data_IF_383506744556
#
_entry.id   IF_383506744556
#
_cell.length_a   1.000
_cell.length_b   1.000
_cell.length_c   1.000
_cell.angle_alpha   90.00
_cell.angle_beta   90.00
_cell.angle_gamma   90.00
#
_symmetry.space_group_name_H-M   'P 1'
#
loop_
_entity.id
_entity.type
_entity.pdbx_description
1 polymer ?
#
# COMPACT_ATOMS: atom_id res chain seq x y z
N UNK A 1 -38.66 -42.33 14.18
CA UNK A 1 -37.96 -41.60 12.79
C UNK A 1 -36.49 -40.67 12.99
N UNK A 2 -35.81 -41.35 12.06
CA UNK A 2 -34.52 -41.12 12.12
C UNK A 2 -34.21 -39.94 10.98
N UNK A 3 -34.18 -38.61 11.20
CA UNK A 3 -33.86 -37.60 10.47
C UNK A 3 -32.38 -36.65 11.30
N UNK A 4 -31.08 -37.04 11.21
CA UNK A 4 -30.11 -36.51 10.92
C UNK A 4 -29.18 -37.12 10.59
N UNK A 5 -29.47 -37.33 9.38
CA UNK A 5 -28.52 -37.39 7.69
C UNK A 5 -28.48 -36.23 7.23
N UNK A 6 -28.67 -35.02 6.94
CA UNK A 6 -28.81 -34.67 6.02
C UNK A 6 -27.74 -32.96 6.77
N UNK A 7 -27.31 -33.31 7.81
CA UNK A 7 -26.17 -31.93 7.67
C UNK A 7 -25.21 -33.01 7.49
N UNK A 8 -24.85 -33.33 6.68
CA UNK A 8 -23.41 -33.81 6.56
C UNK A 8 -23.17 -33.30 5.21
N UNK A 9 -22.18 -32.52 4.56
CA UNK A 9 -21.75 -32.09 3.02
C UNK A 9 -21.72 -30.55 2.84
N UNK A 10 -21.20 -29.73 3.77
CA UNK A 10 -20.17 -29.08 3.05
C UNK A 10 -18.74 -29.07 3.65
N UNK A 11 -18.46 -30.33 4.82
CA UNK A 11 -17.64 -30.15 5.48
C UNK A 11 -15.77 -31.02 4.42
N UNK A 12 -16.12 -31.68 3.29
CA UNK A 12 -15.32 -32.15 2.87
C UNK A 12 -14.59 -31.22 1.81
N UNK A 13 -13.54 -30.65 2.43
CA UNK A 13 -12.90 -29.52 1.55
C UNK A 13 -11.63 -30.57 1.18
N UNK A 14 -11.22 -30.09 -0.25
CA UNK A 14 -9.95 -30.41 -0.79
C UNK A 14 -9.21 -29.51 -0.26
N UNK A 15 -7.72 -29.50 0.59
CA UNK A 15 -6.72 -28.47 0.27
C UNK A 15 -5.57 -29.52 0.04
N UNK A 16 -4.88 -28.58 -0.93
CA UNK A 16 -3.28 -28.95 -1.23
C UNK A 16 -2.26 -28.46 -0.16
N UNK A 17 -1.47 -29.66 -0.39
CA UNK A 17 -0.59 -29.50 0.86
C UNK A 17 0.49 -28.27 0.03
N UNK A 18 1.79 -27.80 0.63
CA UNK A 18 3.38 -27.07 0.10
C UNK A 18 3.60 -28.53 -0.73
N UNK A 19 3.63 -29.16 -0.54
CA UNK A 19 4.27 -30.49 -1.30
C UNK A 19 3.49 -30.53 -2.41
N UNK A 20 2.13 -30.20 -2.78
CA UNK A 20 1.44 -30.51 -3.88
C UNK A 20 0.27 -31.40 -4.07
N UNK A 21 0.39 -32.04 -2.70
CA UNK A 21 -0.70 -33.55 -2.72
C UNK A 21 -2.18 -32.79 -2.35
N UNK A 22 -2.74 -33.53 -2.87
CA UNK A 22 -4.37 -33.10 -2.04
C UNK A 22 -4.72 -33.93 -1.26
N UNK A 23 -4.74 -33.55 -0.55
CA UNK A 23 -5.33 -34.17 1.02
C UNK A 23 -7.25 -34.17 1.08
N UNK A 24 -7.89 -35.12 1.17
CA UNK A 24 -9.41 -34.75 1.30
C UNK A 24 -9.67 -34.94 3.00
N UNK A 25 -10.18 -34.41 3.44
CA UNK A 25 -9.99 -34.21 5.03
C UNK A 25 -11.99 -33.52 5.29
N UNK A 26 -12.32 -34.00 6.33
CA UNK A 26 -13.42 -33.26 7.02
C UNK A 26 -12.93 -32.14 7.95
N UNK A 27 -12.90 -30.73 6.94
CA UNK A 27 -12.46 -29.64 6.91
C UNK A 27 -13.35 -28.89 8.45
N UNK A 28 -13.05 -29.50 9.51
CA UNK A 28 -13.46 -28.53 10.11
C UNK A 28 -13.17 -27.89 10.85
N UNK A 29 -11.97 -26.97 9.99
CA UNK A 29 -11.19 -25.83 10.29
C UNK A 29 -12.07 -24.63 9.57
N UNK A 30 -12.49 -24.88 7.89
CA UNK A 30 -13.18 -24.56 6.55
C UNK A 30 -14.78 -24.40 7.46
N UNK A 31 -15.31 -25.03 8.09
CA UNK A 31 -16.53 -24.91 8.69
C UNK A 31 -16.98 -24.45 9.67
N UNK A 32 -15.48 -23.86 10.68
CA UNK A 32 -15.76 -23.45 11.90
C UNK A 32 -14.77 -21.89 11.34
N UNK A 33 -14.28 -21.50 10.61
CA UNK A 33 -13.93 -20.36 10.22
C UNK A 33 -14.33 -19.11 9.72
N UNK A 34 -13.99 -18.24 10.65
CA UNK A 34 -14.86 -16.94 10.34
C UNK A 34 -14.23 -15.73 9.63
N UNK A 35 -15.18 -15.98 8.37
CA UNK A 35 -14.55 -14.96 7.12
C UNK A 35 -14.49 -13.84 7.64
N UNK A 36 -13.95 -13.00 6.97
CA UNK A 36 -13.59 -11.39 7.24
C UNK A 36 -13.82 -10.56 5.95
N UNK A 37 -13.22 -11.24 4.88
CA UNK A 37 -13.39 -10.38 3.52
C UNK A 37 -13.68 -11.72 2.63
N UNK A 38 -14.39 -11.91 1.68
CA UNK A 38 -14.44 -12.18 0.24
C UNK A 38 -14.19 -11.29 -0.59
N UNK A 39 -13.08 -11.41 -1.59
CA UNK A 39 -13.29 -10.66 -2.88
C UNK A 39 -12.98 -11.64 -4.20
N UNK A 40 -13.30 -11.25 -5.26
CA UNK A 40 -13.21 -11.85 -6.44
C UNK A 40 -11.80 -11.77 -7.04
N UNK A 41 -11.47 -12.77 -7.54
CA UNK A 41 -10.02 -12.99 -8.04
C UNK A 41 -10.05 -14.26 -9.23
N UNK A 42 -9.75 -13.87 -10.30
CA UNK A 42 -9.53 -14.33 -11.55
C UNK A 42 -11.01 -15.19 -11.47
N UNK A 43 -12.06 -14.73 -11.67
CA UNK A 43 -13.24 -15.61 -11.72
C UNK A 43 -13.42 -16.28 -10.79
N UNK A 44 -12.91 -16.50 -9.22
CA UNK A 44 -13.46 -17.11 -8.30
C UNK A 44 -12.67 -16.37 -6.98
N UNK A 45 -12.99 -16.93 -5.88
CA UNK A 45 -12.78 -16.15 -4.51
C UNK A 45 -11.61 -16.32 -3.85
N UNK A 46 -11.09 -15.09 -3.66
CA UNK A 46 -10.62 -14.90 -2.11
C UNK A 46 -10.81 -14.61 -0.98
N UNK A 47 -10.75 -15.52 -0.20
CA UNK A 47 -11.61 -15.37 1.29
C UNK A 47 -9.99 -14.98 2.15
N UNK A 48 -10.25 -14.18 2.70
CA UNK A 48 -9.67 -13.70 4.37
C UNK A 48 -10.51 -14.52 5.38
N UNK A 49 -10.00 -15.19 6.47
CA UNK A 49 -10.80 -15.70 7.47
C UNK A 49 -9.71 -16.19 8.34
N UNK A 50 -10.54 -16.40 9.72
CA UNK A 50 -9.69 -16.58 10.89
C UNK A 50 -10.14 -18.30 11.00
N UNK A 51 -8.99 -18.56 11.62
CA UNK A 51 -9.21 -20.09 12.04
C UNK A 51 -9.72 -19.89 13.58
N UNK A 52 -9.91 -21.13 14.23
CA UNK A 52 -10.66 -21.16 15.77
C UNK A 52 -9.14 -20.47 16.54
N UNK A 53 -8.45 -20.87 16.17
CA UNK A 53 -7.10 -20.05 17.02
C UNK A 53 -6.64 -18.85 16.61
N UNK A 54 -7.80 -18.05 16.43
CA UNK A 54 -7.59 -16.69 15.96
C UNK A 54 -6.75 -16.20 15.13
N UNK A 55 -6.05 -17.10 13.95
CA UNK A 55 -4.52 -16.90 13.17
C UNK A 55 -5.54 -16.54 12.12
N UNK A 56 -5.29 -15.96 11.36
CA UNK A 56 -5.17 -14.97 10.07
C UNK A 56 -4.75 -16.03 8.81
N UNK A 57 -5.92 -16.49 7.65
CA UNK A 57 -5.58 -17.04 6.71
C UNK A 57 -5.80 -16.57 5.43
N UNK A 58 -5.97 -16.91 4.36
CA UNK A 58 -5.97 -16.79 3.03
C UNK A 58 -6.72 -18.27 2.09
N UNK A 59 -7.60 -18.16 1.72
CA UNK A 59 -8.25 -19.09 1.14
C UNK A 59 -8.06 -18.99 -0.16
N UNK A 60 -7.20 -19.39 -1.02
CA UNK A 60 -7.79 -19.72 -2.61
C UNK A 60 -8.51 -20.64 -3.23
N UNK A 61 -10.15 -20.37 -3.28
CA UNK A 61 -10.83 -21.85 -3.90
C UNK A 61 -10.08 -22.04 -4.79
N UNK A 62 -10.00 -21.32 -5.87
CA UNK A 62 -9.77 -21.93 -7.07
C UNK A 62 -8.49 -23.04 -7.29
N UNK A 63 -7.35 -23.03 -6.63
CA UNK A 63 -6.41 -23.43 -6.21
C UNK A 63 -6.54 -24.88 -4.94
N UNK A 64 -7.12 -24.69 -3.93
CA UNK A 64 -7.76 -25.12 -3.00
C UNK A 64 -6.19 -25.01 -1.85
N UNK A 65 -6.18 -23.71 -1.78
CA UNK A 65 -4.10 -23.76 -1.37
C UNK A 65 -5.33 -22.68 -0.17
N UNK A 66 -4.50 -22.37 1.05
CA UNK A 66 -4.82 -21.91 2.14
C UNK A 66 -3.12 -21.44 2.56
N UNK A 67 -3.40 -20.19 2.89
CA UNK A 67 -1.70 -19.50 2.77
C UNK A 67 -1.98 -19.05 3.86
N UNK A 68 -1.15 -19.49 5.32
CA UNK A 68 -1.42 -18.55 6.75
C UNK A 68 -0.15 -17.35 6.46
N UNK A 69 -0.98 -16.48 7.43
CA UNK A 69 -0.72 -14.69 7.40
C UNK A 69 0.15 -14.73 8.81
N UNK A 70 1.04 -13.68 8.99
CA UNK A 70 1.47 -13.48 9.98
C UNK A 70 1.10 -13.52 11.82
N UNK A 71 1.44 -14.54 12.24
CA UNK A 71 1.24 -14.68 13.89
C UNK A 71 1.03 -13.92 14.52
N UNK A 72 1.86 -12.47 14.18
CA UNK A 72 1.57 -10.92 14.92
C UNK A 72 0.51 -10.27 14.53
N UNK A 73 0.05 -10.50 13.39
CA UNK A 73 -1.09 -9.80 12.70
C UNK A 73 -2.52 -9.99 13.63
N UNK A 74 -3.10 -8.95 14.43
CA UNK A 74 -4.06 -9.19 15.09
C UNK A 74 -5.61 -8.48 14.28
N UNK A 75 -5.56 -7.74 13.53
CA UNK A 75 -6.54 -7.33 12.21
C UNK A 75 -5.77 -7.09 10.87
N UNK A 76 -6.26 -7.26 10.25
CA UNK A 76 -5.73 -7.97 8.44
C UNK A 76 -6.93 -7.63 7.78
N UNK A 77 -6.77 -6.43 6.51
CA UNK A 77 -7.67 -6.32 5.70
C UNK A 77 -6.80 -6.64 4.03
N UNK A 78 -7.64 -7.20 3.75
CA UNK A 78 -7.05 -7.55 1.73
C UNK A 78 -7.62 -5.81 1.11
N UNK A 79 -6.54 -5.04 0.77
CA UNK A 79 -6.39 -3.93 0.24
C UNK A 79 -6.84 -3.87 -1.63
N UNK A 80 -6.27 -4.60 -2.24
CA UNK A 80 -6.11 -5.21 -3.01
C UNK A 80 -5.90 -6.41 -3.92
N UNK A 81 -6.71 -7.10 -4.49
CA UNK A 81 -6.25 -8.41 -4.82
C UNK A 81 -6.72 -8.28 -6.56
N UNK A 82 -5.70 -8.70 -7.55
CA UNK A 82 -6.10 -8.56 -9.12
C UNK A 82 -5.10 -10.03 -9.52
N UNK A 83 -5.03 -10.19 -10.68
CA UNK A 83 -4.45 -10.77 -11.62
C UNK A 83 -3.41 -10.28 -12.38
N UNK A 84 -2.43 -10.68 -12.69
CA UNK A 84 -1.56 -9.55 -13.09
C UNK A 84 -0.36 -10.61 -14.38
N UNK A 85 -0.69 -10.79 -15.37
CA UNK A 85 -0.30 -11.90 -16.35
C UNK A 85 -0.32 -13.25 -15.88
N UNK A 86 0.51 -13.85 -15.27
CA UNK A 86 0.18 -15.44 -14.78
C UNK A 86 0.04 -15.33 -13.12
N UNK A 87 0.26 -14.20 -12.90
CA UNK A 87 0.59 -14.04 -11.06
C UNK A 87 -1.14 -13.38 -10.42
N UNK A 88 -1.13 -14.01 -9.49
CA UNK A 88 -2.30 -13.28 -8.34
C UNK A 88 -1.66 -12.58 -7.33
N UNK A 89 -2.14 -11.20 -7.53
CA UNK A 89 -1.24 -10.27 -6.01
C UNK A 89 -2.35 -10.02 -5.46
N UNK A 90 -1.96 -9.68 -4.22
CA UNK A 90 -2.49 -9.21 -3.21
C UNK A 90 -2.01 -8.62 -1.93
N UNK A 91 -2.68 -7.93 -1.85
CA UNK A 91 -2.25 -6.39 -0.89
C UNK A 91 -2.95 -6.70 0.41
N UNK A 92 -2.20 -6.96 1.56
CA UNK A 92 -3.00 -7.03 2.44
C UNK A 92 -2.25 -5.93 3.47
N UNK A 93 -3.58 -5.08 4.42
CA UNK A 93 -2.79 -4.23 5.26
C UNK A 93 -3.24 -5.02 6.99
N UNK A 94 -2.09 -4.74 8.07
CA UNK A 94 -2.94 -4.99 9.32
C UNK A 94 -3.21 -3.86 9.77
N UNK A 95 -3.88 -3.34 10.53
CA UNK A 95 -5.04 -2.01 10.65
C UNK A 95 -4.45 -2.25 12.14
N UNK A 96 -3.54 -3.22 12.79
CA UNK A 96 -2.95 -2.48 14.48
C UNK A 96 -1.80 -2.53 13.66
N UNK A 97 -1.06 -2.24 13.11
CA UNK A 97 0.66 -2.05 13.02
C UNK A 97 0.84 -0.60 12.60
N UNK A 98 0.97 0.61 13.72
CA UNK A 98 1.40 1.91 13.60
C UNK A 98 2.02 2.16 12.72
N UNK A 99 2.99 1.96 12.03
CA UNK A 99 4.32 2.52 11.34
C UNK A 99 5.08 1.95 10.63
N UNK A 100 5.08 0.30 10.34
CA UNK A 100 5.45 -0.56 9.17
C UNK A 100 5.84 -1.66 10.41
N UNK A 101 5.89 -2.73 9.64
CA UNK A 101 5.51 -3.18 8.10
C UNK A 101 4.04 -3.16 8.03
N UNK A 102 3.27 -2.32 8.30
CA UNK A 102 1.92 -2.71 7.99
C UNK A 102 1.11 -3.23 6.85
N UNK A 103 1.95 -3.26 5.66
CA UNK A 103 1.78 -3.40 4.40
C UNK A 103 2.44 -4.91 3.55
N UNK A 104 1.81 -5.78 3.49
CA UNK A 104 2.55 -7.35 2.58
C UNK A 104 1.79 -7.37 1.28
N UNK A 105 3.12 -7.50 0.33
CA UNK A 105 2.19 -7.83 -1.10
C UNK A 105 2.15 -9.45 -1.22
N UNK A 106 1.47 -10.10 -1.39
CA UNK A 106 1.65 -11.61 -1.82
C UNK A 106 1.94 -11.71 -3.43
N UNK A 107 2.47 -12.57 -3.83
CA UNK A 107 2.56 -13.55 -4.96
C UNK A 107 2.11 -14.39 -5.05
N UNK A 108 1.04 -15.01 -5.93
CA UNK A 108 0.38 -16.55 -6.05
C UNK A 108 0.77 -16.68 -7.29
N UNK A 109 2.11 -18.10 -7.61
CA UNK A 109 1.96 -18.49 -8.96
C UNK A 109 1.88 -19.91 -8.73
N UNK A 110 0.58 -20.37 -9.67
CA UNK A 110 0.56 -21.87 -8.86
C UNK A 110 -0.02 -21.90 -8.12
N UNK A 111 1.48 -23.15 -7.23
CA UNK A 111 0.55 -22.96 -5.67
C UNK A 111 1.44 -22.42 -4.85
N UNK A 112 2.67 -21.78 -5.41
CA UNK A 112 3.57 -21.22 -4.42
C UNK A 112 3.46 -19.82 -4.29
N UNK A 113 3.40 -19.11 -2.60
CA UNK A 113 3.26 -17.73 -1.99
C UNK A 113 4.68 -17.28 -2.23
N UNK A 114 5.16 -15.96 -2.86
CA UNK A 114 6.34 -15.06 -2.44
C UNK A 114 5.07 -14.03 -1.76
N UNK A 115 6.05 -13.26 -0.47
CA UNK A 115 5.62 -12.47 -0.31
C UNK A 115 6.37 -11.28 0.04
N UNK A 116 6.38 -10.04 0.31
CA UNK A 116 7.09 -8.50 0.17
C UNK A 116 6.85 -7.52 1.44
N UNK A 117 7.39 -7.25 2.22
CA UNK A 117 6.68 -6.33 3.33
C UNK A 117 7.26 -4.94 2.51
N UNK A 118 5.90 -4.16 2.55
CA UNK A 118 5.98 -3.02 2.25
C UNK A 118 6.46 -1.83 3.35
N UNK A 119 7.57 -1.35 3.41
CA UNK A 119 7.83 -0.15 4.34
C UNK A 119 7.50 1.11 4.08
N UNK A 120 5.85 1.23 4.01
CA UNK A 120 5.00 2.02 4.70
C UNK A 120 5.46 3.54 5.38
N UNK A 121 5.02 4.84 5.03
CA UNK A 121 5.81 5.69 6.21
C UNK A 121 4.43 5.97 6.78
N UNK A 122 4.55 5.72 8.13
CA UNK A 122 3.85 5.77 9.64
C UNK A 122 2.60 7.14 9.80
N UNK A 123 2.96 8.14 8.57
CA UNK A 123 1.87 9.53 9.03
C UNK A 123 1.52 9.84 8.02
N UNK A 124 0.75 8.62 7.18
CA UNK A 124 -0.01 8.69 6.40
C UNK A 124 -1.64 7.98 6.65
N UNK A 125 -3.14 8.58 6.21
CA UNK A 125 -4.25 8.45 6.68
C UNK A 125 -4.78 7.91 5.50
N UNK A 126 -4.29 8.22 4.35
CA UNK A 126 -4.32 7.58 2.86
C UNK A 126 -3.86 6.33 2.47
N UNK A 127 -5.10 5.24 2.20
CA UNK A 127 -4.81 3.96 1.79
C UNK A 127 -3.83 4.11 0.47
N UNK A 128 -2.58 3.08 0.23
CA UNK A 128 -1.86 3.15 -1.00
C UNK A 128 -2.95 2.83 -2.03
N UNK A 129 -2.91 3.82 -2.91
CA UNK A 129 -3.51 3.70 -4.18
C UNK A 129 -2.79 2.84 -4.96
N UNK A 130 -3.41 1.64 -5.50
CA UNK A 130 -2.82 0.27 -6.54
C UNK A 130 -3.23 0.86 -8.13
N UNK A 131 -2.55 0.25 -8.83
CA UNK A 131 -2.49 0.79 -10.20
C UNK A 131 -2.00 -1.02 -11.11
N UNK A 132 -2.41 -0.83 -12.36
CA UNK A 132 -2.06 -2.11 -13.20
C UNK A 132 -1.89 -1.27 -14.70
N UNK A 133 -1.17 -1.92 -14.79
CA UNK A 133 -0.40 -0.89 -16.88
C UNK A 133 0.33 -1.90 -17.25
N UNK A 134 -0.13 -3.01 -18.21
CA UNK A 134 0.64 -3.41 -18.92
C UNK A 134 1.29 -4.36 -18.50
N UNK A 135 0.53 -5.49 -17.57
CA UNK A 135 1.50 -6.66 -16.48
C UNK A 135 2.84 -6.02 -15.53
N UNK A 136 2.22 -4.33 -15.30
CA UNK A 136 3.60 -4.32 -14.34
C UNK A 136 1.92 -4.13 -13.20
N UNK A 137 2.23 -3.87 -11.92
CA UNK A 137 1.27 -3.51 -10.78
C UNK A 137 2.18 -2.59 -10.08
N UNK A 138 1.48 -1.88 -9.64
CA UNK A 138 1.93 -0.30 -9.07
C UNK A 138 1.07 0.04 -7.64
N UNK A 139 1.72 -0.20 -6.47
CA UNK A 139 1.45 0.84 -5.64
C UNK A 139 2.01 2.14 -4.75
N UNK A 140 1.11 3.27 -4.74
CA UNK A 140 1.79 4.33 -4.47
C UNK A 140 0.91 4.67 -2.95
N UNK A 141 1.53 5.53 -2.03
CA UNK A 141 1.60 5.77 -0.91
C UNK A 141 2.01 7.36 -1.03
N UNK A 142 1.30 8.30 -0.87
CA UNK A 142 1.53 9.84 -0.61
C UNK A 142 2.34 9.67 0.72
N UNK A 143 3.70 10.17 0.79
CA UNK A 143 4.38 10.54 1.99
C UNK A 143 4.43 11.98 2.45
N UNK A 144 4.38 12.94 1.42
CA UNK A 144 4.25 14.53 1.68
C UNK A 144 3.65 14.68 0.13
N UNK A 145 3.48 16.53 0.45
CA UNK A 145 3.00 17.40 -0.48
C UNK A 145 4.23 17.06 -1.88
N UNK A 146 5.29 16.79 -1.59
CA UNK A 146 6.26 16.54 -2.76
C UNK A 146 6.96 15.21 -2.75
N UNK A 147 6.52 13.67 -2.04
CA UNK A 147 7.08 13.03 -2.59
C UNK A 147 6.16 11.68 -2.31
N UNK A 148 6.03 10.83 -2.86
CA UNK A 148 5.48 9.59 -2.57
C UNK A 148 6.92 7.95 -2.86
N UNK A 149 6.31 7.54 -1.92
CA UNK A 149 6.91 5.99 -2.32
C UNK A 149 6.07 5.24 -2.69
N UNK A 150 6.48 4.31 -4.19
CA UNK A 150 6.01 4.03 -5.11
C UNK A 150 6.23 2.26 -5.06
N UNK A 151 6.09 1.21 -4.95
CA UNK A 151 6.45 -0.04 -5.14
C UNK A 151 6.17 -0.78 -6.64
N UNK A 152 6.50 -1.01 -6.97
CA UNK A 152 6.42 -1.83 -8.96
C UNK A 152 6.62 -3.14 -8.69
N UNK A 153 5.54 -3.70 -8.94
CA UNK A 153 6.06 -5.61 -9.37
C UNK A 153 6.16 -5.93 -10.73
N UNK A 154 6.76 -6.54 -10.68
CA UNK A 154 6.92 -6.93 -12.58
C UNK A 154 7.46 -7.93 -12.80
N UNK A 155 7.21 -9.42 -13.35
CA UNK A 155 7.66 -10.32 -13.59
C UNK A 155 8.35 -11.37 -12.44
N UNK A 156 8.13 -11.20 -10.92
CA UNK A 156 8.13 -11.60 -9.91
C UNK A 156 9.03 -10.73 -9.45
N UNK A 157 9.88 -9.62 -9.73
CA UNK A 157 10.69 -8.79 -8.93
C UNK A 157 9.68 -7.68 -8.20
N UNK A 158 9.91 -6.80 -7.19
CA UNK A 158 9.79 -6.25 -6.58
C UNK A 158 10.34 -5.20 -6.40
N UNK A 159 10.65 -3.65 -6.96
CA UNK A 159 11.41 -2.57 -6.63
C UNK A 159 10.38 -1.17 -5.93
N UNK A 160 11.28 -0.52 -4.63
CA UNK A 160 10.72 0.31 -4.16
C UNK A 160 11.32 1.69 -4.44
N UNK A 161 10.90 2.86 -4.91
CA UNK A 161 11.03 4.11 -5.39
C UNK A 161 10.79 5.02 -4.50
N UNK A 162 11.29 5.96 -4.24
CA UNK A 162 10.33 7.31 -3.67
C UNK A 162 10.34 8.57 -4.94
N UNK A 163 9.59 8.79 -5.75
CA UNK A 163 9.17 9.69 -6.98
C UNK A 163 8.98 11.00 -6.27
N UNK A 164 9.11 12.30 -6.84
CA UNK A 164 8.42 13.69 -6.84
C UNK A 164 7.08 13.50 -7.77
N UNK A 165 6.48 14.46 -7.00
CA UNK A 165 5.16 14.63 -8.33
C UNK A 165 5.45 15.65 -9.71
N UNK A 166 5.03 15.64 -10.26
CA UNK A 166 5.19 15.95 -12.01
C UNK A 166 5.10 17.37 -11.54
N UNK A 167 4.60 18.09 -10.65
CA UNK A 167 4.46 19.42 -10.78
C UNK A 167 5.58 20.23 -10.00
N UNK A 168 6.22 19.37 -9.38
CA UNK A 168 8.04 19.48 -9.05
C UNK A 168 9.05 20.37 -9.63
N UNK A 169 8.79 19.70 -11.04
CA UNK A 169 9.58 19.82 -12.31
C UNK A 169 8.89 21.35 -13.24
N UNK A 170 7.71 21.55 -12.88
CA UNK A 170 6.77 22.58 -13.51
C UNK A 170 6.96 23.74 -12.58
N UNK A 171 8.16 24.16 -11.74
CA UNK A 171 8.38 25.23 -11.32
C UNK A 171 9.29 25.75 -12.71
N UNK A 172 8.84 26.75 -13.44
CA UNK A 172 9.87 27.52 -13.95
C UNK A 172 10.72 28.12 -13.32
N UNK A 173 11.54 27.95 -12.97
CA UNK A 173 12.97 28.77 -12.44
C UNK A 173 13.40 29.73 -13.98
N UNK A 174 12.50 31.06 -13.63
CA UNK A 174 12.64 32.06 -14.43
C UNK A 174 14.13 32.13 -13.71
N UNK A 175 15.10 31.96 -14.11
CA UNK A 175 16.66 32.64 -14.36
C UNK A 175 16.65 33.56 -14.89
N UNK A 176 16.32 34.92 -14.05
CA UNK A 176 16.26 35.88 -14.53
C UNK A 176 17.97 36.30 -14.69
N UNK A 177 18.78 36.01 -15.62
CA UNK A 177 19.92 35.94 -15.90
C UNK A 177 19.82 37.57 -16.60
N UNK A 178 19.61 38.56 -15.37
CA UNK A 178 20.12 39.92 -15.02
C UNK A 178 21.67 39.93 -15.41
N UNK A 179 22.26 39.80 -16.34
CA UNK A 179 23.56 40.11 -16.22
C UNK A 179 23.92 41.28 -17.50
N UNK A 180 23.79 42.23 -17.19
CA UNK A 180 23.67 43.73 -18.12
C UNK A 180 24.38 44.65 -17.23
N UNK A 181 25.76 44.47 -16.36
CA UNK A 181 26.88 45.65 -16.20
C UNK A 181 27.21 46.26 -16.94
N UNK A 182 26.34 47.79 -17.43
CA UNK A 182 27.03 48.49 -18.48
C UNK A 182 27.24 49.74 -17.38
N UNK A 183 28.43 50.68 -17.06
CA UNK A 183 28.55 51.83 -16.13
C UNK A 183 28.41 53.00 -16.29
N UNK A 184 28.69 53.73 -15.55
CA UNK A 184 29.19 55.40 -15.28
C UNK A 184 27.83 56.38 -15.72
N UNK A 185 27.68 57.45 -15.75
CA UNK A 185 28.08 58.61 -14.62
C UNK A 185 27.05 59.30 -13.67
N UNK A 186 27.20 60.33 -13.73
CA UNK A 186 27.98 60.77 -12.20
C UNK A 186 26.77 62.02 -11.25
N UNK A 187 27.06 61.83 -10.07
CA UNK A 187 26.52 62.77 -9.00
C UNK A 187 25.21 63.38 -8.84
N UNK A 188 24.30 63.89 -7.58
CA UNK A 188 24.42 64.39 -6.89
C UNK A 188 23.72 64.25 -5.69
N UNK A 189 24.28 64.90 -4.90
CA UNK A 189 24.30 64.90 -3.36
C UNK A 189 23.33 64.90 -2.73
N UNK A 190 23.27 64.91 -1.32
CA UNK A 190 21.87 65.00 -0.45
C UNK A 190 20.49 64.98 -0.67
N UNK A 191 19.88 64.12 0.09
CA UNK A 191 18.81 64.79 1.19
C UNK A 191 18.93 64.02 2.38
N UNK A 192 19.28 64.76 3.85
CA UNK A 192 19.44 64.60 5.17
C UNK A 192 18.53 65.36 5.66
N UNK A 193 18.19 64.36 6.36
CA UNK A 193 16.60 65.06 7.06
C UNK A 193 16.42 66.45 7.39
N UNK A 194 15.60 67.20 7.14
CA UNK A 194 16.00 68.60 8.16
C UNK A 194 15.99 69.05 9.69
N UNK A 195 16.87 69.62 9.73
CA UNK A 195 16.93 69.79 11.13
C UNK A 195 15.94 70.37 12.14
N UNK A 196 14.53 70.25 11.83
CA UNK A 196 13.44 71.03 12.35
C UNK A 196 12.86 69.54 13.49
N UNK A 197 13.39 68.04 12.55
CA UNK A 197 12.22 67.37 13.59
C UNK A 197 13.44 66.72 14.69
N UNK A 198 14.42 67.30 15.29
CA UNK A 198 14.70 67.44 16.58
C UNK A 198 14.56 68.01 17.88
N UNK A 199 13.32 68.81 17.85
CA UNK A 199 12.50 69.37 19.16
C UNK A 199 11.43 69.21 19.54
N UNK A 200 10.51 68.10 19.34
CA UNK A 200 9.04 67.89 20.25
C UNK A 200 9.86 66.74 21.17
N UNK A 201 8.87 67.46 22.30
CA UNK A 201 8.87 66.68 23.77
C UNK A 201 8.36 65.85 23.78
N UNK A 202 7.84 64.72 24.36
CA UNK A 202 7.38 63.83 24.59
C UNK A 202 5.76 63.95 25.07
N UNK A 203 5.17 63.54 24.71
CA UNK A 203 3.67 63.50 24.86
C UNK A 203 3.12 62.54 26.38
N UNK A 204 2.43 63.18 27.36
CA UNK A 204 2.57 62.48 28.88
C UNK A 204 1.57 61.34 28.52
#
# INVERSE_FOLDING_TARGET
MLVPLLLALPACSQQRSADGTLKRQLDLQEALAFVHQDVPLAGNHLVLRSSLGGRFELKFYDRQLVAPLDAQWKRVRIVDARVVGKDALVLLRADDAECAPAYRLLQLRDYRVRSWTLVASCNQEEAMAVDEDGGMWRARQARNRLNAMVWTWRGGELEARLERPASAYDSPRTVTRGGDREGRGPRRDHDELPDWARWLPPAG
#
